data_IF_235390282982
#
_entry.id   IF_235390282982
#
_cell.length_a   1.000
_cell.length_b   1.000
_cell.length_c   1.000
_cell.angle_alpha   90.00
_cell.angle_beta   90.00
_cell.angle_gamma   90.00
#
_symmetry.space_group_name_H-M   'P 1'
#
loop_
_entity.id
_entity.type
_entity.pdbx_description
1 polymer ?
#
# COMPACT_ATOMS: atom_id res chain seq x y z
N UNK A 1 -39.66 26.93 10.36
CA UNK A 1 -39.23 25.89 10.72
C UNK A 1 -39.36 24.95 10.18
N UNK A 2 -40.66 24.30 9.05
CA UNK A 2 -40.89 22.91 8.60
C UNK A 2 -40.40 23.16 7.14
N UNK A 3 -40.18 23.92 6.51
CA UNK A 3 -39.17 24.21 5.51
C UNK A 3 -37.99 23.71 5.68
N UNK A 4 -37.13 24.87 6.62
CA UNK A 4 -35.84 23.55 7.49
C UNK A 4 -35.67 22.53 7.31
N UNK A 5 -36.77 21.95 8.27
CA UNK A 5 -36.83 20.49 8.49
C UNK A 5 -37.04 20.06 6.87
N UNK A 6 -37.40 20.15 6.20
CA UNK A 6 -38.09 19.78 4.78
C UNK A 6 -36.46 19.70 4.25
N UNK A 7 -35.77 20.55 4.30
CA UNK A 7 -34.59 21.01 3.85
C UNK A 7 -33.50 20.03 3.94
N UNK A 8 -33.31 19.79 5.69
CA UNK A 8 -32.68 19.06 5.89
C UNK A 8 -32.99 17.46 6.12
N UNK A 9 -34.11 17.07 5.60
CA UNK A 9 -34.72 15.37 5.43
C UNK A 9 -34.14 15.34 3.92
N UNK A 10 -34.62 16.37 2.96
CA UNK A 10 -33.83 16.17 1.79
C UNK A 10 -32.01 15.86 1.57
N UNK A 11 -31.47 16.68 2.13
CA UNK A 11 -30.10 16.59 1.88
C UNK A 11 -29.60 15.42 2.96
N UNK A 12 -29.89 14.88 3.70
CA UNK A 12 -29.75 13.49 4.75
C UNK A 12 -30.64 12.52 3.45
N UNK A 13 -31.66 12.55 3.10
CA UNK A 13 -31.89 11.58 1.83
C UNK A 13 -30.84 11.43 1.04
N UNK A 14 -30.43 12.73 0.57
CA UNK A 14 -29.18 12.80 -1.10
C UNK A 14 -28.07 11.91 -0.80
N UNK A 15 -27.44 12.81 0.85
CA UNK A 15 -26.32 12.03 1.31
C UNK A 15 -26.41 10.93 1.19
N UNK A 16 -27.76 10.44 2.19
CA UNK A 16 -27.80 8.58 1.81
C UNK A 16 -27.44 7.57 0.65
N UNK A 17 -28.59 8.26 -0.37
CA UNK A 17 -28.50 7.94 -1.40
C UNK A 17 -26.90 8.15 -2.31
N UNK A 18 -26.50 8.84 -2.18
CA UNK A 18 -24.86 8.65 -2.57
C UNK A 18 -24.30 8.40 -2.20
N UNK A 19 -23.85 7.37 -0.51
CA UNK A 19 -23.54 6.63 -0.22
C UNK A 19 -23.50 5.28 -0.49
N UNK A 20 -24.83 4.74 -0.43
CA UNK A 20 -25.46 3.49 -0.82
C UNK A 20 -24.73 3.07 -2.57
N UNK A 21 -24.78 4.16 -3.29
CA UNK A 21 -24.82 3.86 -4.74
C UNK A 21 -23.10 3.36 -4.93
N UNK A 22 -23.06 2.49 -5.83
CA UNK A 22 -21.57 2.12 -6.34
C UNK A 22 -20.98 3.75 -6.73
N UNK A 23 -19.59 3.84 -6.28
CA UNK A 23 -18.46 4.92 -6.62
C UNK A 23 -18.43 5.08 -8.36
N UNK A 24 -18.43 3.62 -8.66
CA UNK A 24 -18.25 3.94 -10.05
C UNK A 24 -18.97 2.73 -10.87
N UNK A 25 -19.38 2.95 -12.01
CA UNK A 25 -20.02 2.11 -12.99
C UNK A 25 -19.22 0.21 -13.00
N UNK A 26 -19.29 -0.06 -14.31
CA UNK A 26 -18.21 -1.03 -14.85
C UNK A 26 -16.78 -0.66 -14.99
N UNK A 27 -16.30 -1.57 -15.00
CA UNK A 27 -14.52 -1.41 -15.26
C UNK A 27 -14.75 -0.98 -16.65
N UNK A 28 -13.41 -0.22 -16.88
CA UNK A 28 -13.28 0.21 -18.31
C UNK A 28 -12.60 -0.99 -18.93
N UNK A 29 -12.51 -1.24 -20.12
CA UNK A 29 -12.43 -2.00 -21.03
C UNK A 29 -11.13 -2.23 -21.60
N UNK A 30 -9.91 -2.20 -21.23
CA UNK A 30 -8.21 -2.60 -21.76
C UNK A 30 -7.72 -3.59 -22.07
N UNK A 31 -7.07 -3.38 -23.42
CA UNK A 31 -7.19 -4.38 -24.37
C UNK A 31 -5.28 -4.09 -24.14
N UNK A 32 -5.03 -5.45 -24.31
CA UNK A 32 -4.00 -5.88 -24.16
C UNK A 32 -3.35 -6.84 -23.49
N UNK A 33 -2.58 -8.01 -23.37
CA UNK A 33 -1.94 -8.75 -22.16
C UNK A 33 -0.42 -8.08 -22.16
N UNK A 34 -0.24 -8.92 -21.03
CA UNK A 34 1.20 -8.63 -20.17
C UNK A 34 2.34 -9.83 -20.23
N UNK A 35 2.71 -9.65 -20.36
CA UNK A 35 4.34 -10.31 -19.95
C UNK A 35 4.06 -11.21 -18.30
N UNK A 36 3.88 -12.03 -18.74
CA UNK A 36 3.52 -13.12 -16.87
C UNK A 36 5.40 -13.08 -16.58
N UNK A 37 6.46 -13.24 -17.62
CA UNK A 37 7.69 -13.39 -16.90
C UNK A 37 7.81 -11.75 -16.27
N UNK A 38 7.95 -10.87 -16.95
CA UNK A 38 7.80 -9.59 -16.17
C UNK A 38 6.99 -9.21 -14.91
N UNK A 39 5.94 -9.90 -15.10
CA UNK A 39 4.72 -9.93 -14.11
C UNK A 39 5.06 -9.97 -13.00
N UNK A 40 6.12 -11.53 -13.07
CA UNK A 40 6.72 -12.45 -11.50
C UNK A 40 7.96 -11.28 -10.69
N UNK A 41 8.37 -10.72 -11.85
CA UNK A 41 9.23 -9.29 -11.11
C UNK A 41 8.51 -8.57 -10.28
N UNK A 42 7.17 -7.92 -10.84
CA UNK A 42 6.28 -6.25 -10.54
C UNK A 42 5.74 -8.12 -8.98
N UNK A 43 5.15 -8.71 -8.71
CA UNK A 43 5.00 -9.47 -7.74
C UNK A 43 6.19 -9.20 -6.48
N UNK A 44 7.19 -9.41 -6.86
CA UNK A 44 8.48 -9.40 -5.99
C UNK A 44 8.80 -7.69 -5.52
N UNK A 45 8.92 -6.76 -6.61
CA UNK A 45 8.89 -5.25 -6.38
C UNK A 45 7.90 -4.87 -5.51
N UNK A 46 6.66 -5.71 -5.70
CA UNK A 46 5.42 -4.79 -4.98
C UNK A 46 5.84 -5.70 -3.55
N UNK A 47 6.08 -6.44 -3.20
CA UNK A 47 5.90 -7.14 -2.34
C UNK A 47 4.79 -8.01 -1.65
N UNK A 48 4.13 -8.52 -3.30
CA UNK A 48 2.44 -9.04 -3.02
C UNK A 48 2.57 -10.08 -1.45
N UNK A 49 3.18 -11.41 -1.62
CA UNK A 49 3.69 -12.38 -1.12
C UNK A 49 3.68 -12.27 0.19
N UNK A 50 4.16 -11.05 1.04
CA UNK A 50 4.32 -10.84 2.26
C UNK A 50 3.02 -10.53 2.94
N UNK A 51 2.05 -9.98 2.23
CA UNK A 51 0.79 -9.91 2.61
C UNK A 51 -0.44 -10.72 2.25
N UNK A 52 -0.44 -11.20 0.40
CA UNK A 52 -0.68 -12.61 0.51
C UNK A 52 -0.99 -13.33 0.61
N UNK A 53 0.01 -13.67 1.67
CA UNK A 53 0.07 -15.52 2.04
C UNK A 53 0.51 -15.18 3.46
N UNK A 54 -0.40 -15.79 3.81
CA UNK A 54 -0.04 -16.17 5.60
C UNK A 54 0.81 -17.71 5.59
N UNK A 55 1.64 -17.16 5.91
CA UNK A 55 2.55 -18.29 6.30
C UNK A 55 3.05 -18.66 7.52
N UNK A 56 2.48 -17.55 8.32
CA UNK A 56 2.28 -18.05 9.76
C UNK A 56 1.65 -19.36 10.31
N UNK A 57 0.01 -19.42 9.31
CA UNK A 57 -0.61 -20.70 10.01
C UNK A 57 -0.45 -21.69 8.68
N UNK A 58 0.50 -21.64 7.76
CA UNK A 58 0.31 -22.70 6.62
C UNK A 58 -0.29 -22.42 5.10
N UNK A 59 -0.57 -20.84 5.02
CA UNK A 59 -1.37 -20.96 3.89
C UNK A 59 -0.92 -21.11 2.57
N UNK A 60 -1.69 -21.14 1.54
CA UNK A 60 -0.88 -21.29 -0.09
C UNK A 60 -0.35 -19.82 -0.28
N UNK A 61 0.56 -20.10 -1.38
CA UNK A 61 1.39 -18.72 -1.84
C UNK A 61 -0.06 -17.83 -2.53
N UNK A 62 0.18 -16.40 -2.11
CA UNK A 62 -0.73 -15.41 -2.65
C UNK A 62 -2.40 -15.96 -2.12
N UNK A 63 -2.57 -16.95 -1.51
CA UNK A 63 -3.80 -17.14 -1.08
C UNK A 63 -4.85 -16.32 -0.35
N UNK A 64 -3.99 -15.40 0.63
CA UNK A 64 -4.55 -14.47 1.50
C UNK A 64 -4.84 -15.05 2.52
N UNK A 65 -5.56 -14.61 3.43
CA UNK A 65 -6.28 -14.72 4.79
C UNK A 65 -5.13 -14.20 5.69
N UNK A 66 -4.07 -13.41 5.37
CA UNK A 66 -2.98 -12.92 6.21
C UNK A 66 -3.61 -11.75 7.28
N UNK A 67 -3.61 -11.24 8.41
CA UNK A 67 -4.34 -10.60 9.60
C UNK A 67 -3.20 -9.43 9.13
N UNK A 68 -3.68 -8.48 9.17
CA UNK A 68 -2.99 -7.04 9.56
C UNK A 68 -3.73 -6.10 10.16
N UNK A 69 -3.44 -6.41 11.24
CA UNK A 69 -3.02 -5.31 12.57
C UNK A 69 -3.05 -3.45 12.27
N UNK A 70 -4.42 -3.16 12.77
CA UNK A 70 -4.04 -1.67 12.51
C UNK A 70 -4.85 -0.59 14.28
N UNK A 71 -4.35 0.60 14.18
CA UNK A 71 -5.60 1.31 14.95
C UNK A 71 -6.48 1.45 14.62
N UNK A 72 -7.06 1.02 13.57
CA UNK A 72 -8.49 0.69 12.57
C UNK A 72 -9.37 -0.22 13.39
N UNK A 73 -8.29 -1.74 13.37
CA UNK A 73 -8.97 -2.75 13.37
C UNK A 73 -8.19 -4.00 12.48
N UNK A 74 -8.82 -4.81 12.23
CA UNK A 74 -7.96 -5.81 11.57
C UNK A 74 -8.68 -6.12 9.73
N UNK A 75 -7.39 -5.90 9.29
CA UNK A 75 -7.90 -6.47 8.03
C UNK A 75 -7.06 -7.77 7.26
N UNK A 76 -8.30 -8.22 6.68
CA UNK A 76 -7.09 -9.44 6.31
C UNK A 76 -6.78 -9.08 4.44
N UNK A 77 -5.49 -9.86 4.35
CA UNK A 77 -5.03 -9.75 2.88
C UNK A 77 -5.98 -10.21 2.11
N UNK A 78 -6.61 -10.31 0.92
CA UNK A 78 -7.31 -11.17 0.35
C UNK A 78 -6.37 -12.03 -0.83
N UNK A 79 -7.60 -13.20 -1.18
CA UNK A 79 -6.88 -14.13 -2.02
C UNK A 79 -7.20 -13.09 -3.52
N UNK A 80 -5.40 -13.73 -3.86
CA UNK A 80 -5.08 -13.07 -5.47
C UNK A 80 -4.86 -14.55 -6.17
N UNK A 81 -5.49 -15.00 -5.95
CA UNK A 81 -4.90 -16.54 -6.87
C UNK A 81 -5.87 -16.47 -8.50
N UNK A 82 -5.56 -17.14 -9.33
CA UNK A 82 -7.08 -16.88 -10.22
C UNK A 82 -7.98 -18.22 -9.59
N UNK A 83 -8.31 -18.06 -8.51
CA UNK A 83 -9.32 -19.04 -8.43
C UNK A 83 -10.87 -17.98 -8.53
N UNK A 84 -11.55 -18.28 -8.94
CA UNK A 84 -12.83 -17.65 -9.84
C UNK A 84 -13.90 -17.53 -8.66
N UNK A 85 -14.04 -18.41 -7.68
CA UNK A 85 -15.01 -17.73 -6.37
C UNK A 85 -14.62 -17.25 -5.53
N UNK A 86 -13.06 -17.28 -5.24
CA UNK A 86 -12.88 -16.90 -3.96
C UNK A 86 -11.58 -15.85 -4.41
N UNK A 87 -10.72 -15.59 -5.17
CA UNK A 87 -9.78 -15.30 -5.67
C UNK A 87 -10.54 -13.82 -7.05
N UNK A 88 -9.02 -13.75 -7.69
CA UNK A 88 -9.42 -12.55 -8.70
C UNK A 88 -9.23 -13.72 -10.05
N UNK A 89 -9.71 -14.72 -10.17
CA UNK A 89 -9.89 -15.56 -11.77
C UNK A 89 -10.82 -14.95 -12.50
N UNK A 90 -12.04 -14.22 -12.10
CA UNK A 90 -13.04 -13.79 -12.59
C UNK A 90 -13.22 -12.29 -12.99
N UNK A 91 -11.83 -12.02 -12.74
CA UNK A 91 -11.15 -10.40 -12.65
C UNK A 91 -10.84 -9.76 -14.51
N UNK A 92 -11.64 -9.12 -15.00
CA UNK A 92 -11.01 -8.07 -16.34
C UNK A 92 -10.00 -7.96 -15.96
N UNK A 93 -9.07 -7.32 -16.99
CA UNK A 93 -7.67 -6.41 -17.15
C UNK A 93 -8.25 -5.66 -16.57
N UNK A 94 -9.35 -4.42 -17.02
CA UNK A 94 -9.75 -3.09 -16.99
C UNK A 94 -10.40 -3.06 -14.82
N UNK A 95 -10.91 -4.21 -14.49
CA UNK A 95 -10.98 -4.46 -13.26
C UNK A 95 -10.09 -4.47 -12.27
N UNK A 96 -8.89 -5.39 -12.43
CA UNK A 96 -7.78 -5.43 -12.21
C UNK A 96 -7.39 -3.84 -11.98
N UNK A 97 -6.65 -3.33 -13.13
CA UNK A 97 -6.24 -1.81 -12.96
C UNK A 97 -6.72 -0.98 -11.96
N UNK A 98 -8.08 -0.76 -12.36
CA UNK A 98 -9.38 0.19 -11.72
C UNK A 98 -8.81 -0.31 -10.14
N UNK A 99 -8.92 -1.23 -9.80
CA UNK A 99 -8.53 -1.51 -8.16
C UNK A 99 -7.08 -1.46 -8.03
N UNK A 100 -6.53 -1.59 -8.62
CA UNK A 100 -5.05 -1.15 -8.21
C UNK A 100 -4.83 0.06 -8.44
N UNK A 101 -5.28 1.09 -9.40
CA UNK A 101 -4.66 2.41 -9.24
C UNK A 101 -5.64 3.49 -9.01
N UNK A 102 -7.36 3.06 -8.64
CA UNK A 102 -8.01 3.48 -8.28
C UNK A 102 -9.13 3.15 -6.67
N UNK A 103 -8.24 1.87 -5.85
CA UNK A 103 -8.65 1.32 -4.71
C UNK A 103 -10.26 1.20 -5.31
N UNK A 104 -10.84 0.93 -6.53
CA UNK A 104 -12.38 0.83 -6.76
C UNK A 104 -12.29 -1.10 -6.85
N UNK A 105 -13.23 -1.87 -6.25
CA UNK A 105 -13.44 -3.33 -6.71
C UNK A 105 -14.51 -3.18 -7.92
N UNK A 106 -14.31 -4.41 -8.69
CA UNK A 106 -15.34 -4.87 -9.90
C UNK A 106 -16.60 -4.56 -9.50
N UNK A 107 -17.51 -4.45 -8.43
CA UNK A 107 -18.60 -4.08 -7.90
C UNK A 107 -18.80 -2.33 -7.96
N UNK A 108 -17.76 -1.55 -8.14
CA UNK A 108 -17.57 -0.39 -7.91
C UNK A 108 -17.70 0.37 -6.70
N UNK A 109 -17.11 -0.36 -5.99
CA UNK A 109 -16.78 0.09 -4.29
C UNK A 109 -15.70 0.16 -3.72
N UNK A 110 -15.48 0.86 -3.01
CA UNK A 110 -14.00 1.14 -2.78
C UNK A 110 -13.62 0.34 -1.79
N UNK A 111 -12.00 0.29 -1.69
CA UNK A 111 -11.37 -0.38 -0.53
C UNK A 111 -11.24 0.11 0.05
N UNK A 112 -10.83 -0.28 1.65
CA UNK A 112 -9.89 -0.08 2.67
C UNK A 112 -8.33 0.86 2.18
N UNK A 113 -8.10 1.48 2.30
CA UNK A 113 -6.92 2.27 2.46
C UNK A 113 -5.55 0.88 3.06
N UNK A 114 -5.73 0.43 3.60
CA UNK A 114 -4.65 -0.76 4.16
C UNK A 114 -4.31 -1.00 2.60
N UNK A 115 -5.16 -1.32 1.55
CA UNK A 115 -4.75 -1.77 -0.15
C UNK A 115 -4.21 -0.61 -0.12
N UNK A 116 -2.44 -0.49 -0.63
CA UNK A 116 -1.80 0.66 -0.90
C UNK A 116 -2.28 1.00 -1.81
N UNK A 117 -3.45 1.14 -2.46
CA UNK A 117 -3.50 1.65 -4.02
C UNK A 117 -3.24 3.54 -4.06
N UNK A 118 -3.48 4.09 -2.84
CA UNK A 118 -2.80 5.14 -3.01
C UNK A 118 -1.15 5.14 -3.20
N UNK A 119 -0.89 4.39 -3.23
CA UNK A 119 0.75 3.98 -4.01
C UNK A 119 1.04 3.30 -5.30
N UNK A 120 -0.08 2.37 -5.51
CA UNK A 120 0.09 2.11 -6.68
C UNK A 120 -0.71 2.56 -7.85
N UNK A 121 -1.58 3.56 -7.65
CA UNK A 121 -2.02 4.63 -8.88
C UNK A 121 -0.90 5.35 -9.27
N UNK A 122 0.80 5.48 -9.11
CA UNK A 122 1.93 5.52 -9.62
C UNK A 122 2.08 4.43 -10.59
N UNK A 123 1.97 3.50 -10.39
CA UNK A 123 2.60 2.25 -11.65
C UNK A 123 2.24 2.28 -12.71
N UNK A 124 2.77 1.63 -13.63
CA UNK A 124 2.31 1.87 -15.10
C UNK A 124 1.39 0.62 -15.54
N UNK A 125 0.56 0.77 -16.66
CA UNK A 125 -0.37 -0.01 -17.05
C UNK A 125 0.37 -1.54 -17.59
N UNK A 126 1.42 -0.70 -18.09
CA UNK A 126 2.52 -2.09 -18.62
C UNK A 126 2.76 -2.34 -17.42
N UNK A 127 3.27 -2.39 -16.57
CA UNK A 127 3.37 -3.57 -15.01
C UNK A 127 2.10 -3.80 -14.67
N UNK A 128 1.10 -2.85 -14.53
CA UNK A 128 -0.17 -3.78 -13.98
C UNK A 128 -0.34 -4.72 -14.59
N UNK A 129 -0.51 -4.95 -16.36
CA UNK A 129 -0.94 -5.80 -16.66
C UNK A 129 0.09 -6.98 -16.99
N UNK A 130 1.39 -6.61 -16.64
CA UNK A 130 2.67 -8.12 -16.82
C UNK A 130 2.10 -9.14 -15.27
N UNK A 131 1.90 -7.52 -14.60
CA UNK A 131 1.16 -8.51 -13.23
C UNK A 131 0.29 -9.39 -12.90
N UNK A 132 -1.10 -9.16 -13.29
CA UNK A 132 -2.38 -9.38 -14.19
C UNK A 132 -2.02 -11.10 -14.93
N UNK A 133 -1.02 -10.88 -15.68
CA UNK A 133 -0.51 -11.66 -16.61
C UNK A 133 0.24 -12.89 -15.58
N UNK A 134 1.15 -12.70 -14.95
CA UNK A 134 1.64 -13.22 -13.85
C UNK A 134 0.29 -14.09 -13.04
N UNK A 135 -0.25 -13.01 -12.42
CA UNK A 135 -1.39 -13.67 -11.15
C UNK A 135 -2.13 -14.54 -11.73
N UNK A 136 -2.75 -14.51 -13.17
CA UNK A 136 -3.40 -15.82 -14.10
C UNK A 136 -2.75 -16.93 -14.23
N UNK A 137 -1.18 -16.98 -14.18
CA UNK A 137 -0.65 -18.33 -14.25
C UNK A 137 -0.49 -19.09 -12.92
N UNK A 138 -0.51 -18.31 -11.41
CA UNK A 138 -0.30 -18.92 -10.10
C UNK A 138 -1.55 -20.08 -10.00
N UNK A 139 -1.22 -21.00 -9.59
CA UNK A 139 -1.55 -22.25 -8.96
C UNK A 139 -3.16 -21.89 -8.33
N UNK A 140 -4.10 -21.68 -8.40
CA UNK A 140 -5.96 -21.12 -8.17
C UNK A 140 -6.25 -22.02 -7.20
N UNK A 141 -6.22 -21.53 -6.00
CA UNK A 141 -6.41 -21.56 -4.22
C UNK A 141 -7.82 -21.27 -4.23
N UNK A 142 -8.77 -22.26 -3.55
CA UNK A 142 -9.95 -21.92 -3.02
C UNK A 142 -9.86 -21.39 -1.41
N UNK A 143 -9.95 -19.75 -0.98
CA UNK A 143 -9.65 -19.56 -0.21
C UNK A 143 -10.46 -18.30 -0.26
N UNK A 144 -11.57 -18.36 0.73
CA UNK A 144 -12.54 -17.83 1.80
C UNK A 144 -12.16 -16.91 2.84
N UNK A 145 -11.19 -15.88 2.45
CA UNK A 145 -10.40 -15.02 3.85
C UNK A 145 -11.66 -14.66 4.95
N UNK A 146 -11.08 -14.05 5.89
CA UNK A 146 -12.13 -13.79 7.11
C UNK A 146 -12.85 -12.44 6.15
N UNK A 147 -14.26 -12.07 6.83
CA UNK A 147 -14.34 -10.02 6.44
C UNK A 147 -13.33 -9.88 7.69
N UNK A 148 -12.95 -8.34 7.39
CA UNK A 148 -12.17 -7.33 7.86
C UNK A 148 -13.17 -7.01 9.26
N UNK A 149 -12.52 -6.88 10.35
CA UNK A 149 -12.93 -6.47 11.76
C UNK A 149 -12.49 -4.95 11.92
N UNK A 150 -12.91 -3.95 11.83
CA UNK A 150 -13.40 -2.96 11.54
C UNK A 150 -13.97 -2.14 12.49
N UNK A 151 -13.46 -1.20 13.81
CA UNK A 151 -14.39 -0.82 14.65
C UNK A 151 -15.39 0.34 13.95
N UNK A 152 -16.28 0.78 14.33
CA UNK A 152 -16.82 2.03 14.05
C UNK A 152 -16.38 3.09 14.52
N UNK A 153 -16.40 4.09 13.52
CA UNK A 153 -17.25 4.31 12.16
C UNK A 153 -16.46 3.85 10.86
N UNK A 154 -15.39 3.20 11.30
CA UNK A 154 -14.07 2.97 10.24
C UNK A 154 -14.83 2.24 9.00
N UNK A 155 -15.09 0.81 9.67
CA UNK A 155 -15.82 -0.27 9.31
C UNK A 155 -17.20 -0.05 8.54
N UNK A 156 -17.93 1.20 8.45
CA UNK A 156 -18.34 1.84 7.44
C UNK A 156 -18.33 2.17 6.35
N UNK A 157 -17.80 1.29 4.94
CA UNK A 157 -17.11 0.97 4.27
C UNK A 157 -18.02 2.56 3.50
N UNK A 158 -19.36 2.80 2.82
CA UNK A 158 -19.42 4.00 2.67
C UNK A 158 -19.05 5.23 2.78
N UNK A 159 -18.30 5.32 4.23
CA UNK A 159 -17.91 6.47 4.26
C UNK A 159 -16.24 7.17 3.51
N UNK A 160 -16.12 5.59 2.78
CA UNK A 160 -14.42 5.59 2.04
C UNK A 160 -14.70 6.67 0.85
N UNK A 161 -15.94 6.54 0.87
CA UNK A 161 -16.10 7.39 -0.86
C UNK A 161 -15.12 8.93 -0.81
N UNK A 162 -16.29 9.47 1.11
CA UNK A 162 -15.47 10.58 1.37
C UNK A 162 -14.17 10.65 1.98
N UNK A 163 -13.52 9.47 2.32
CA UNK A 163 -11.73 9.85 2.43
C UNK A 163 -11.20 9.44 1.22
N UNK A 164 -11.61 8.85 0.26
CA UNK A 164 -11.54 9.42 -1.63
C UNK A 164 -10.86 10.57 -1.67
N UNK A 165 -12.25 11.18 -1.43
CA UNK A 165 -12.46 12.62 -2.18
C UNK A 165 -11.50 13.70 -1.65
N UNK A 166 -11.02 13.29 -0.07
CA UNK A 166 -10.32 14.05 0.79
C UNK A 166 -8.45 13.63 0.23
N UNK A 167 -8.43 12.92 0.55
CA UNK A 167 -6.88 11.83 0.40
C UNK A 167 -6.33 11.82 -0.55
N UNK A 168 -6.93 10.85 -1.76
CA UNK A 168 -6.73 10.60 -2.84
C UNK A 168 -7.22 11.24 -3.69
N UNK A 169 -5.85 11.53 -4.48
CA UNK A 169 -5.59 11.51 -5.84
C UNK A 169 -5.12 10.97 -6.61
N UNK A 170 -6.19 10.57 -7.61
CA UNK A 170 -5.64 9.62 -8.73
C UNK A 170 -4.70 10.63 -9.91
N UNK A 171 -3.40 9.72 -9.92
CA UNK A 171 -2.22 10.38 -10.85
C UNK A 171 -1.27 8.95 -11.67
N UNK A 172 -1.12 9.31 -12.38
CA UNK A 172 0.31 7.96 -13.19
C UNK A 172 1.63 8.82 -12.76
N UNK A 173 2.74 7.80 -12.57
CA UNK A 173 4.14 8.22 -12.37
C UNK A 173 4.45 9.35 -13.56
N UNK A 174 5.16 10.32 -13.42
CA UNK A 174 6.34 10.83 -13.88
C UNK A 174 7.03 11.13 -14.33
N UNK A 175 8.05 10.99 -15.26
CA UNK A 175 9.78 10.94 -14.47
C UNK A 175 9.69 12.15 -14.52
N UNK A 176 10.59 12.80 -13.34
CA UNK A 176 11.41 14.40 -13.68
C UNK A 176 12.50 14.77 -14.65
N UNK A 177 12.19 15.53 -15.35
CA UNK A 177 12.82 15.85 -16.76
C UNK A 177 14.63 15.79 -16.71
N UNK A 178 14.81 16.66 -15.44
CA UNK A 178 16.03 16.93 -14.74
C UNK A 178 16.57 15.67 -14.13
N UNK A 179 16.37 14.83 -14.14
CA UNK A 179 16.80 13.78 -12.85
C UNK A 179 17.41 12.66 -14.22
N UNK A 180 18.42 11.87 -13.40
CA UNK A 180 18.63 11.00 -14.27
C UNK A 180 17.39 9.41 -14.24
N UNK A 181 18.11 8.46 -15.38
CA UNK A 181 17.25 7.27 -15.52
C UNK A 181 17.10 6.35 -14.20
N UNK A 182 18.24 6.35 -13.75
CA UNK A 182 18.21 5.57 -12.35
C UNK A 182 17.32 6.46 -11.15
N UNK A 183 17.82 7.61 -10.97
CA UNK A 183 16.71 8.56 -10.29
C UNK A 183 15.44 7.87 -10.61
N UNK A 184 14.90 8.40 -11.65
CA UNK A 184 13.28 8.08 -11.91
C UNK A 184 12.85 7.06 -11.84
N UNK A 185 13.19 6.06 -12.11
CA UNK A 185 13.23 4.55 -12.13
C UNK A 185 13.18 4.43 -10.18
N UNK A 186 14.20 4.79 -9.27
CA UNK A 186 13.92 4.48 -7.88
C UNK A 186 12.81 5.37 -7.31
N UNK A 187 12.72 6.39 -7.91
CA UNK A 187 11.37 7.50 -7.70
C UNK A 187 10.07 6.36 -8.14
N UNK A 188 10.00 6.25 -9.06
CA UNK A 188 9.05 5.61 -9.51
C UNK A 188 8.58 3.89 -8.43
N UNK A 189 9.93 2.99 -8.20
CA UNK A 189 9.48 1.90 -7.72
C UNK A 189 9.08 2.56 -5.58
N UNK A 190 9.67 3.46 -5.32
CA UNK A 190 9.29 3.98 -4.33
C UNK A 190 8.01 4.72 -3.48
N UNK A 191 7.36 5.48 -4.67
CA UNK A 191 6.23 6.07 -4.36
C UNK A 191 5.27 5.29 -5.31
N UNK A 192 5.63 4.03 -6.33
CA UNK A 192 4.69 3.18 -6.56
C UNK A 192 4.82 1.68 -6.39
N UNK A 193 5.21 0.79 -7.15
CA UNK A 193 5.22 -0.87 -7.04
C UNK A 193 5.16 -0.99 -5.63
N UNK A 194 6.84 -0.39 -4.77
CA UNK A 194 7.65 -0.73 -3.61
C UNK A 194 6.66 0.17 -2.41
N UNK A 195 6.01 1.40 -2.54
CA UNK A 195 5.08 1.48 -1.91
C UNK A 195 5.97 2.37 -0.47
N UNK A 196 6.75 2.44 -0.16
CA UNK A 196 7.79 2.42 0.92
C UNK A 196 7.26 3.25 2.03
N UNK A 197 6.38 4.78 1.42
CA UNK A 197 6.06 5.50 1.73
C UNK A 197 4.48 4.94 2.65
N UNK A 198 4.06 3.84 2.43
CA UNK A 198 3.09 3.43 3.40
C UNK A 198 3.47 3.05 5.08
N UNK A 199 4.33 2.58 5.16
CA UNK A 199 5.14 2.06 6.09
C UNK A 199 5.79 3.38 6.96
N UNK A 200 6.61 4.11 5.51
CA UNK A 200 7.31 4.50 6.82
C UNK A 200 7.54 6.34 6.59
N UNK A 201 6.04 6.36 6.51
CA UNK A 201 5.29 8.27 6.57
C UNK A 201 4.00 8.18 7.32
N UNK A 202 4.12 9.13 8.63
CA UNK A 202 3.23 8.78 9.60
C UNK A 202 1.59 9.32 9.02
N UNK A 203 0.96 8.96 10.00
CA UNK A 203 -0.77 8.81 9.02
C UNK A 203 -1.31 10.20 10.19
N UNK A 204 -2.40 11.05 9.34
CA UNK A 204 -3.20 11.67 10.45
C UNK A 204 -4.19 10.67 11.36
N UNK A 205 -5.36 10.87 12.20
CA UNK A 205 -6.41 10.22 12.74
C UNK A 205 -7.27 9.28 11.55
N UNK A 206 -7.07 9.88 10.60
CA UNK A 206 -7.97 9.34 9.56
C UNK A 206 -7.24 8.11 8.46
N UNK A 207 -6.16 8.00 8.72
CA UNK A 207 -5.21 6.89 8.03
C UNK A 207 -4.64 7.33 6.73
N UNK A 208 -5.08 8.56 6.65
CA UNK A 208 -4.40 9.39 5.46
C UNK A 208 -2.76 9.77 5.95
N UNK A 209 -2.06 9.45 4.98
CA UNK A 209 -0.50 9.52 4.32
C UNK A 209 -0.62 11.27 4.85
N UNK A 210 0.97 11.94 5.70
CA UNK A 210 0.96 13.08 5.65
C UNK A 210 2.29 13.55 4.94
N UNK A 211 1.76 13.99 3.70
CA UNK A 211 2.81 14.09 2.48
C UNK A 211 4.18 15.09 2.90
N UNK A 212 4.07 16.23 3.95
CA UNK A 212 4.91 16.69 4.04
C UNK A 212 5.72 16.13 5.10
N UNK A 213 5.78 14.98 5.37
CA UNK A 213 6.37 14.07 6.16
C UNK A 213 6.66 12.91 5.86
N UNK A 214 6.68 12.64 4.17
CA UNK A 214 7.21 11.70 3.57
C UNK A 214 8.36 11.12 3.67
N UNK A 215 8.56 9.71 4.10
CA UNK A 215 9.01 8.90 4.59
C UNK A 215 9.98 9.34 5.90
N UNK A 216 9.29 10.23 6.62
CA UNK A 216 9.77 10.50 7.80
C UNK A 216 9.73 9.59 8.63
N UNK A 217 9.41 8.12 8.84
CA UNK A 217 9.38 7.25 10.01
C UNK A 217 7.88 7.76 10.74
N UNK A 218 7.77 6.54 11.82
CA UNK A 218 6.00 6.85 12.44
C UNK A 218 6.58 5.98 13.61
N UNK A 219 6.02 6.58 14.67
CA UNK A 219 5.84 6.40 16.00
C UNK A 219 4.54 4.47 15.92
N UNK A 220 4.00 4.57 15.07
CA UNK A 220 2.72 3.72 14.57
C UNK A 220 2.49 3.10 13.51
N UNK A 221 3.41 2.10 13.30
CA UNK A 221 3.80 1.52 12.13
C UNK A 221 2.66 0.22 12.14
N UNK A 222 3.17 -0.68 11.47
CA UNK A 222 2.46 -2.12 11.51
C UNK A 222 2.90 -2.75 12.77
N UNK A 223 1.60 -3.61 13.14
CA UNK A 223 1.75 -4.35 14.57
C UNK A 223 1.75 -3.28 16.02
N UNK A 224 1.88 -1.88 16.04
CA UNK A 224 2.09 -1.09 16.76
C UNK A 224 3.02 -0.63 16.86
N UNK A 225 4.13 -1.10 16.10
CA UNK A 225 5.83 -0.44 16.26
C UNK A 225 6.26 0.14 15.77
N UNK A 226 7.50 1.79 15.69
CA UNK A 226 8.24 2.31 15.00
C UNK A 226 8.26 1.62 13.88
N UNK A 227 8.39 2.70 13.10
CA UNK A 227 8.99 2.56 11.51
C UNK A 227 9.99 3.28 11.65
N UNK A 228 11.08 3.46 11.03
CA UNK A 228 12.09 4.27 10.92
C UNK A 228 12.15 5.42 9.82
N UNK A 229 12.93 6.24 10.09
CA UNK A 229 13.00 7.63 9.18
C UNK A 229 13.98 6.40 7.93
N UNK A 230 13.67 6.98 6.80
CA UNK A 230 14.20 6.60 5.71
C UNK A 230 14.77 8.15 5.02
N UNK A 231 14.49 8.99 5.39
CA UNK A 231 15.00 10.31 4.61
C UNK A 231 16.60 10.35 5.03
N UNK A 232 17.29 11.50 4.34
CA UNK A 232 18.96 12.03 4.38
C UNK A 232 18.56 12.72 5.21
N UNK A 233 18.56 12.66 7.05
CA UNK A 233 18.25 13.43 7.91
C UNK A 233 19.14 12.34 8.95
N UNK A 234 19.82 12.91 10.10
CA UNK A 234 20.43 12.87 11.38
C UNK A 234 19.64 11.94 11.75
N UNK A 235 18.56 11.90 11.83
CA UNK A 235 17.87 10.81 12.66
C UNK A 235 17.09 9.10 11.65
N UNK A 236 17.70 9.75 10.25
CA UNK A 236 17.23 8.25 9.21
C UNK A 236 18.76 8.13 8.97
N UNK A 237 19.08 8.12 7.48
CA UNK A 237 20.10 7.28 6.54
C UNK A 237 21.16 8.42 6.28
N UNK A 238 21.41 9.88 7.18
CA UNK A 238 22.15 10.18 6.60
C UNK A 238 23.46 9.94 6.53
N UNK A 239 23.76 8.50 7.67
CA UNK A 239 25.34 8.16 7.39
C UNK A 239 25.63 7.35 6.49
N UNK A 240 24.30 6.79 5.68
CA UNK A 240 24.68 5.86 5.11
C UNK A 240 24.72 5.70 3.80
N UNK A 241 25.64 5.20 2.99
CA UNK A 241 26.21 5.63 1.44
C UNK A 241 24.84 4.52 0.64
N UNK A 242 24.66 4.76 -0.47
CA UNK A 242 24.33 3.48 -1.43
C UNK A 242 25.00 2.46 -1.53
N UNK A 243 25.91 1.98 -1.09
CA UNK A 243 26.81 0.51 -0.72
C UNK A 243 25.71 -0.19 0.27
N UNK A 244 25.42 1.20 1.18
CA UNK A 244 25.29 0.36 2.54
C UNK A 244 23.97 -0.13 2.39
N UNK A 245 22.66 0.83 1.60
CA UNK A 245 21.72 0.91 1.25
C UNK A 245 21.13 -0.35 0.31
N UNK A 246 22.63 -0.77 -0.33
CA UNK A 246 22.08 -1.63 -1.42
C UNK A 246 22.11 -3.33 -0.75
N UNK A 247 23.41 -3.24 0.15
CA UNK A 247 23.85 -4.39 0.68
C UNK A 247 22.49 -4.50 1.76
N UNK A 248 22.01 -3.64 2.78
CA UNK A 248 21.20 -3.77 3.36
C UNK A 248 19.72 -4.51 2.64
N UNK A 249 19.46 -4.11 1.79
CA UNK A 249 18.45 -4.57 0.71
C UNK A 249 18.55 -6.17 0.32
N UNK A 250 19.79 -6.59 0.02
CA UNK A 250 20.34 -8.07 -0.41
C UNK A 250 20.25 -8.62 0.69
N UNK A 251 20.68 -8.50 1.91
CA UNK A 251 21.20 -9.22 3.04
C UNK A 251 20.55 -9.34 4.62
N UNK A 252 19.65 -8.38 4.40
CA UNK A 252 19.13 -7.65 5.95
C UNK A 252 20.11 -7.44 7.22
N UNK A 253 21.31 -7.31 6.47
CA UNK A 253 22.08 -6.69 7.11
C UNK A 253 22.38 -5.32 7.37
N UNK A 254 22.46 -4.65 8.34
CA UNK A 254 22.35 -3.12 8.60
C UNK A 254 24.02 -2.28 8.57
N UNK A 255 24.57 -1.70 8.30
CA UNK A 255 25.76 -0.58 8.62
C UNK A 255 26.48 -1.25 9.88
N UNK A 256 25.80 -1.01 10.96
CA UNK A 256 25.97 -1.38 12.21
C UNK A 256 26.77 -3.11 12.53
N UNK A 257 25.95 -3.45 11.62
CA UNK A 257 25.86 -4.88 11.92
C UNK A 257 24.87 -5.35 12.44
N UNK A 258 23.48 -5.04 12.87
CA UNK A 258 22.39 -5.08 13.17
C UNK A 258 21.58 -5.57 11.70
N UNK A 259 20.15 -6.72 12.16
CA UNK A 259 19.91 -6.87 11.10
C UNK A 259 18.02 -6.31 10.82
N UNK A 260 17.48 -6.26 9.74
CA UNK A 260 16.04 -6.10 9.39
C UNK A 260 15.38 -7.06 10.15
N UNK A 261 14.29 -5.92 11.25
CA UNK A 261 13.22 -7.18 12.12
C UNK A 261 11.71 -6.89 11.53
N UNK A 262 11.02 -7.84 11.84
CA UNK A 262 9.75 -7.95 11.88
C UNK A 262 8.87 -7.45 10.74
N UNK A 263 8.29 -6.60 9.94
CA UNK A 263 7.94 -6.91 8.87
C UNK A 263 8.49 -6.39 7.86
N UNK A 264 9.86 -5.71 8.00
CA UNK A 264 11.16 -4.78 6.81
C UNK A 264 12.09 -6.23 6.56
N UNK A 265 12.20 -7.22 7.54
CA UNK A 265 12.60 -8.65 7.71
C UNK A 265 11.92 -9.38 6.13
N UNK A 266 10.22 -9.22 6.27
CA UNK A 266 9.55 -10.41 5.29
C UNK A 266 9.79 -9.46 3.92
N UNK A 267 9.77 -7.94 3.87
CA UNK A 267 10.06 -7.36 2.73
C UNK A 267 11.17 -7.15 2.10
N UNK A 268 12.20 -7.41 2.89
CA UNK A 268 13.61 -7.89 2.22
C UNK A 268 13.25 -9.12 1.73
N UNK A 269 13.10 -10.51 2.39
CA UNK A 269 13.03 -11.22 2.15
C UNK A 269 12.18 -11.82 0.59
N UNK A 270 11.17 -11.47 0.63
CA UNK A 270 9.81 -11.98 -0.06
C UNK A 270 10.16 -11.02 -1.43
N UNK A 271 10.68 -9.53 -0.91
CA UNK A 271 10.84 -8.92 -2.36
C UNK A 271 12.17 -8.20 -3.23
N UNK A 272 12.78 -6.99 -1.82
CA UNK A 272 13.79 -6.69 -2.12
C UNK A 272 15.19 -7.31 -2.60
N UNK A 273 15.11 -8.62 -2.05
CA UNK A 273 16.24 -9.63 -1.96
C UNK A 273 16.47 -10.01 -3.55
N UNK A 274 15.15 -10.13 -4.03
CA UNK A 274 14.99 -11.16 -5.29
C UNK A 274 14.96 -9.48 -6.64
N UNK A 275 15.45 -8.25 -6.34
CA UNK A 275 15.34 -7.19 -7.45
C UNK A 275 16.97 -7.53 -7.92
N UNK A 276 16.78 -6.79 -9.03
CA UNK A 276 18.28 -6.30 -9.71
C UNK A 276 19.19 -5.47 -9.06
N UNK A 277 20.28 -5.70 -8.90
CA UNK A 277 21.37 -4.72 -8.42
C UNK A 277 20.66 -3.01 -9.07
N UNK A 278 20.91 -3.18 -9.94
CA UNK A 278 20.63 -2.11 -10.52
C UNK A 278 19.14 -1.31 -10.21
N UNK A 279 17.68 -2.15 -9.99
CA UNK A 279 17.11 -1.46 -9.47
C UNK A 279 16.93 -1.01 -8.20
N UNK A 280 17.87 -1.76 -6.88
CA UNK A 280 18.74 -1.14 -5.76
C UNK A 280 19.35 -0.25 -5.41
N UNK A 281 19.82 0.19 -6.32
CA UNK A 281 20.75 1.37 -6.71
C UNK A 281 20.11 2.61 -7.42
N UNK A 282 18.78 2.09 -8.20
CA UNK A 282 17.96 3.41 -8.05
C UNK A 282 17.09 3.53 -7.05
N UNK A 283 16.45 2.95 -6.24
CA UNK A 283 15.62 3.24 -5.28
C UNK A 283 17.02 3.99 -4.11
N UNK A 284 18.41 3.46 -3.91
CA UNK A 284 19.40 4.01 -3.22
C UNK A 284 19.54 5.25 -3.51
N UNK A 285 19.76 5.18 -4.83
CA UNK A 285 19.32 6.74 -5.42
C UNK A 285 18.72 7.66 -5.09
N UNK A 286 17.69 7.55 -5.29
CA UNK A 286 16.32 8.11 -4.78
C UNK A 286 15.81 8.30 -3.39
N UNK A 287 15.89 7.82 -2.20
CA UNK A 287 16.36 7.70 -1.04
C UNK A 287 17.37 8.70 -0.39
N UNK A 288 18.38 8.75 -1.07
CA UNK A 288 19.68 9.65 -0.21
C UNK A 288 19.50 11.12 -0.80
N UNK A 289 18.36 11.49 -1.80
CA UNK A 289 18.32 12.53 -2.00
C UNK A 289 16.33 13.19 -1.90
N UNK A 290 15.92 12.22 -0.93
CA UNK A 290 14.34 12.91 -0.69
C UNK A 290 14.62 14.10 0.20
N UNK A 291 13.78 14.85 0.41
CA UNK A 291 14.08 15.58 0.98
C UNK A 291 14.24 15.51 2.55
N UNK A 292 15.24 15.64 3.56
CA UNK A 292 15.79 15.54 4.98
C UNK A 292 14.44 16.10 5.54
N UNK A 293 14.04 15.02 6.45
CA UNK A 293 12.92 15.25 7.74
C UNK A 293 13.77 14.81 8.85
N UNK A 294 12.91 15.32 10.18
CA UNK A 294 13.52 15.11 11.21
C UNK A 294 12.45 13.64 11.45
N UNK A 295 12.22 12.93 12.44
CA UNK A 295 11.53 12.04 13.10
C UNK A 295 10.08 12.91 13.29
N UNK A 296 9.15 11.92 13.66
CA UNK A 296 7.63 12.68 14.01
C UNK A 296 7.69 12.76 15.38
N UNK A 297 7.18 13.53 15.80
CA UNK A 297 7.06 14.32 17.43
C UNK A 297 6.63 12.83 17.84
N UNK A 298 7.15 12.11 19.20
CA UNK A 298 6.46 11.16 19.77
C UNK A 298 5.14 11.57 20.17
N UNK A 299 4.26 10.89 20.34
CA UNK A 299 3.12 10.53 21.06
C UNK A 299 3.01 10.92 22.52
N UNK A 300 2.42 12.13 22.58
CA UNK A 300 1.83 12.63 24.07
C UNK A 300 1.68 11.49 24.66
N UNK A 301 2.06 11.38 26.09
CA UNK A 301 1.95 10.25 26.78
C UNK A 301 0.96 10.42 27.64
N UNK A 302 0.04 9.68 27.32
CA UNK A 302 -1.18 9.34 28.03
C UNK A 302 -0.69 9.72 29.53
N UNK A 303 -1.60 10.43 30.24
CA UNK A 303 -1.27 10.87 31.85
C UNK A 303 -1.60 9.58 32.36
N UNK A 304 -0.49 8.80 33.24
CA UNK A 304 -0.49 7.78 33.98
C UNK A 304 -1.92 7.72 34.44
N UNK A 305 -3.09 6.58 34.99
CA UNK A 305 -4.13 6.58 35.88
C UNK A 305 -3.71 6.88 36.57
N UNK A 306 -3.89 8.09 37.24
CA UNK A 306 -3.97 8.87 39.06
C UNK A 306 -4.13 7.37 39.83
N UNK A 307 -3.38 6.31 40.33
CA UNK A 307 -3.30 6.11 41.79
C UNK A 307 -4.36 6.23 42.66
N UNK A 308 -5.38 6.39 42.67
CA UNK A 308 -6.44 6.99 44.20
C UNK A 308 -6.81 5.79 45.12
#
# INVERSE_FOLDING_TARGET
>A
MRWLIALVAVVLAAVAAWLLVPWRGAPPEIAGSGDPARGEYVVRLGGCVTCHTDEKNGGALLAGGRALVSPFGTFYASNITPDPGTGIGGWSSGAFVRAMTEGIGPEGHPYFPAFPYTSYTNMTREDLLDLKAYLDTVEPVENAVPAHQVDFPFGFRPLLKGWQLLFFEDHTFAPAPNRSEAWNRGAYIVNGPGHCGECHTPRNSLGARLSDRFLAGTPDGPDGKPVPNITPHADGIESWSQGDLVFAFQTSILPDGDVFGGAMAEVVQDGLSHLSREDLEAIAAYLLTVKPLPDPPAPAEEPSPRED
#
